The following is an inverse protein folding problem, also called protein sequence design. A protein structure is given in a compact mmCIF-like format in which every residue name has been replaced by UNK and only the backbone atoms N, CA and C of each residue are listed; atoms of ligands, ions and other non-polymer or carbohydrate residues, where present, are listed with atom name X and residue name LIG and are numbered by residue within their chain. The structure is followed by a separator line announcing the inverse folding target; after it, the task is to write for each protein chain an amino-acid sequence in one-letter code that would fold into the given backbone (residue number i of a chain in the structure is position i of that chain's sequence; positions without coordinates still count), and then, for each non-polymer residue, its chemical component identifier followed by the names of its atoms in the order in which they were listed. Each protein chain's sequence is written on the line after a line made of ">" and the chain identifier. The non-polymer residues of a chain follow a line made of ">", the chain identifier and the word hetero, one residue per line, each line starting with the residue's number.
data_IF_454627291692
#
_entry.id   IF_454627291692
#
_cell.length_a   1.000
_cell.length_b   1.000
_cell.length_c   1.000
_cell.angle_alpha   90.00
_cell.angle_beta   90.00
_cell.angle_gamma   90.00
#
_symmetry.space_group_name_H-M   'P 1'
#
loop_
_entity.id
_entity.type
_entity.pdbx_description
1 polymer ?
#
# COMPACT_ATOMS: atom_id res chain seq x y z
N UNK A 1 -34.73 6.10 -3.28
CA UNK A 1 -34.90 5.41 -2.57
C UNK A 1 -34.43 4.21 -3.28
N UNK A 2 -33.31 3.90 -2.85
CA UNK A 2 -32.90 2.77 -3.91
C UNK A 2 -32.92 1.42 -3.41
N UNK A 3 -34.27 0.33 -3.46
CA UNK A 3 -34.06 -1.01 -2.89
C UNK A 3 -32.89 -1.77 -3.16
N UNK A 4 -32.08 -1.66 -2.25
CA UNK A 4 -31.12 -3.08 -1.66
C UNK A 4 -31.61 -4.38 -1.92
N UNK A 5 -31.94 -5.16 -2.83
CA UNK A 5 -32.01 -6.06 -3.18
C UNK A 5 -31.53 -7.56 -2.27
N UNK A 6 -32.09 -8.14 -1.26
CA UNK A 6 -31.78 -8.91 -0.64
C UNK A 6 -31.05 -10.31 -0.76
N UNK A 7 -30.81 -10.20 -2.35
CA UNK A 7 -30.34 -11.74 -2.92
C UNK A 7 -28.92 -11.26 -3.78
N UNK A 8 -28.22 -10.39 -3.20
CA UNK A 8 -26.65 -9.94 -3.76
C UNK A 8 -26.15 -10.98 -2.98
N UNK A 9 -25.92 -12.32 -3.42
CA UNK A 9 -25.18 -12.95 -2.82
C UNK A 9 -23.82 -13.06 -3.11
N UNK A 10 -23.32 -11.83 -3.62
CA UNK A 10 -21.70 -11.80 -3.97
C UNK A 10 -20.59 -11.49 -2.87
N UNK A 11 -19.84 -11.94 -2.65
CA UNK A 11 -18.83 -11.50 -1.96
C UNK A 11 -17.94 -10.15 -1.93
N UNK A 12 -18.14 -9.51 -1.46
CA UNK A 12 -17.99 -7.62 -1.61
C UNK A 12 -16.99 -6.98 -0.59
N UNK A 13 -16.94 -7.66 0.82
CA UNK A 13 -16.24 -6.92 1.50
C UNK A 13 -14.80 -7.84 1.84
N UNK A 14 -13.82 -6.64 2.11
CA UNK A 14 -12.32 -6.99 2.31
C UNK A 14 -12.36 -7.43 3.49
N UNK A 15 -11.82 -8.74 3.61
CA UNK A 15 -11.27 -9.36 5.42
C UNK A 15 -10.32 -8.37 6.13
N UNK A 16 -10.64 -8.45 7.32
CA UNK A 16 -10.30 -8.06 8.44
C UNK A 16 -8.55 -8.54 8.24
N UNK A 17 -7.37 -7.08 8.16
CA UNK A 17 -6.47 -6.99 8.08
C UNK A 17 -5.24 -6.30 9.40
N UNK A 18 -5.66 -7.80 10.79
CA UNK A 18 -5.38 -7.25 11.98
C UNK A 18 -3.94 -6.96 12.08
N UNK A 19 -3.21 -7.55 10.91
CA UNK A 19 -1.04 -6.94 11.16
C UNK A 19 -0.73 -6.20 10.52
N UNK A 20 -1.99 -4.90 9.95
CA UNK A 20 -1.66 -3.99 8.94
C UNK A 20 -1.07 -3.15 10.40
N UNK A 21 -2.07 -2.86 11.63
CA UNK A 21 -1.60 -1.72 12.99
C UNK A 21 -0.34 -2.59 13.41
N UNK A 22 -0.37 -3.66 13.50
CA UNK A 22 0.88 -4.26 14.19
C UNK A 22 2.24 -4.11 13.53
N UNK A 23 1.88 -4.23 12.01
CA UNK A 23 3.23 -3.81 11.23
C UNK A 23 3.50 -2.33 11.30
N UNK A 24 3.13 -1.50 11.52
CA UNK A 24 2.85 -0.22 11.06
C UNK A 24 3.40 0.21 12.12
N UNK A 25 2.84 -0.12 13.37
CA UNK A 25 3.64 0.12 15.00
C UNK A 25 5.14 -0.27 15.04
N UNK A 26 5.63 -1.38 14.75
CA UNK A 26 7.03 -1.85 14.02
C UNK A 26 7.48 -0.74 13.27
N UNK A 27 7.42 -0.61 12.25
CA UNK A 27 7.61 0.20 11.21
C UNK A 27 8.11 2.00 11.99
N UNK A 28 7.20 2.13 12.50
CA UNK A 28 7.65 3.46 13.17
C UNK A 28 8.88 3.03 14.13
N UNK A 29 8.42 2.38 14.94
CA UNK A 29 9.79 2.15 15.67
C UNK A 29 11.29 1.73 14.93
N UNK A 30 11.07 0.81 13.98
CA UNK A 30 12.39 1.16 13.10
C UNK A 30 12.65 2.53 11.95
N UNK A 31 12.27 3.20 12.30
CA UNK A 31 11.90 4.77 12.27
C UNK A 31 12.70 5.73 12.88
N UNK A 32 12.96 5.35 14.50
CA UNK A 32 13.23 6.07 15.63
C UNK A 32 14.45 6.74 15.38
N UNK A 33 14.85 7.61 15.63
CA UNK A 33 16.16 8.66 15.40
C UNK A 33 17.25 8.29 15.68
N UNK A 34 17.10 7.44 17.24
CA UNK A 34 18.25 7.25 18.11
C UNK A 34 18.35 5.51 17.87
N UNK A 35 16.52 5.09 18.08
CA UNK A 35 17.17 3.31 18.60
C UNK A 35 16.70 2.60 17.33
N UNK A 36 16.51 3.71 16.09
CA UNK A 36 15.87 2.83 14.79
C UNK A 36 17.00 1.98 13.68
N UNK A 37 16.47 1.74 12.44
CA UNK A 37 17.44 1.29 11.45
C UNK A 37 18.19 2.70 11.22
N UNK A 38 19.26 2.79 10.87
CA UNK A 38 20.40 3.31 11.14
C UNK A 38 20.46 3.68 9.06
N UNK A 39 20.13 4.58 8.71
CA UNK A 39 19.83 5.09 7.80
C UNK A 39 21.59 5.94 6.84
N UNK A 40 22.07 5.73 5.93
CA UNK A 40 22.79 6.01 4.96
C UNK A 40 22.94 7.16 4.09
N UNK A 41 23.37 7.99 3.17
CA UNK A 41 23.19 8.87 2.39
C UNK A 41 23.96 8.09 0.95
N UNK A 42 22.87 7.84 -0.01
CA UNK A 42 23.10 7.06 -1.05
C UNK A 42 23.56 8.03 -2.29
N UNK A 43 24.76 8.16 -3.15
CA UNK A 43 25.26 9.06 -3.80
C UNK A 43 24.80 8.55 -5.10
N UNK A 44 23.88 9.75 -6.05
CA UNK A 44 23.39 8.96 -7.30
C UNK A 44 23.52 10.38 -8.36
N UNK A 45 24.95 9.80 -8.80
CA UNK A 45 25.93 11.02 -9.68
C UNK A 45 26.03 11.79 -8.76
N UNK A 46 25.09 13.15 -9.19
CA UNK A 46 25.55 14.18 -8.62
C UNK A 46 24.79 14.64 -7.50
N UNK A 47 23.29 14.13 -6.65
CA UNK A 47 23.01 13.91 -6.10
C UNK A 47 23.18 12.74 -4.60
N UNK A 48 23.01 13.54 -3.73
CA UNK A 48 22.97 12.53 -2.23
C UNK A 48 21.53 12.70 -2.48
N UNK A 49 21.00 11.47 -1.82
CA UNK A 49 19.25 10.87 -1.30
C UNK A 49 19.78 10.81 -0.04
N UNK A 50 19.15 11.18 1.33
CA UNK A 50 19.75 10.34 2.38
C UNK A 50 18.77 9.37 2.94
N UNK A 51 18.71 8.17 4.21
CA UNK A 51 17.96 7.99 4.65
C UNK A 51 18.32 6.52 3.68
N UNK A 52 18.70 5.78 3.02
CA UNK A 52 18.66 4.79 2.46
C UNK A 52 19.69 3.71 3.39
N UNK A 53 18.90 2.59 3.38
CA UNK A 53 18.98 1.44 4.40
C UNK A 53 19.59 0.04 4.00
N UNK A 54 20.28 -0.58 4.41
CA UNK A 54 20.87 -1.94 3.77
C UNK A 54 19.74 -3.42 4.42
N UNK A 55 19.83 -4.13 4.05
CA UNK A 55 18.89 -5.52 4.18
C UNK A 55 19.38 -6.13 5.45
N UNK A 56 20.99 -5.85 5.54
CA UNK A 56 21.39 -6.28 6.83
C UNK A 56 21.00 -5.82 8.24
N UNK A 57 21.24 -4.33 7.69
CA UNK A 57 20.77 -3.50 9.25
C UNK A 57 19.08 -3.57 9.24
N UNK A 58 18.55 -4.14 8.28
CA UNK A 58 16.90 -4.08 8.73
C UNK A 58 17.12 -5.75 9.87
N UNK A 59 17.22 -6.56 9.13
CA UNK A 59 17.31 -7.93 9.83
C UNK A 59 18.30 -7.92 11.56
N UNK A 60 19.35 -7.43 11.05
CA UNK A 60 19.64 -6.88 12.80
C UNK A 60 19.43 -6.39 13.51
N UNK A 61 18.53 -5.37 13.14
CA UNK A 61 17.35 -4.45 14.45
C UNK A 61 15.96 -5.49 14.09
N UNK A 62 15.54 -6.29 13.66
CA UNK A 62 14.55 -7.13 13.94
C UNK A 62 15.29 -8.11 14.87
N UNK A 63 15.96 -8.70 14.68
CA UNK A 63 16.93 -9.89 15.33
C UNK A 63 16.75 -9.21 17.07
N UNK A 64 17.31 -8.13 16.68
CA UNK A 64 17.60 -7.95 18.30
C UNK A 64 16.32 -7.12 19.23
N UNK A 65 15.52 -6.43 18.47
CA UNK A 65 14.38 -5.63 18.96
C UNK A 65 13.26 -6.90 19.54
N UNK A 66 13.37 -7.87 18.44
CA UNK A 66 12.20 -8.90 18.79
C UNK A 66 12.47 -10.26 18.70
N UNK A 67 13.96 -10.64 19.37
CA UNK A 67 13.97 -11.60 20.07
C UNK A 67 13.91 -12.49 18.85
N UNK A 68 14.13 -12.48 17.34
CA UNK A 68 14.33 -13.49 16.60
C UNK A 68 15.01 -14.49 15.71
N UNK A 69 15.18 -15.52 15.49
CA UNK A 69 16.24 -16.05 14.94
C UNK A 69 16.60 -15.16 13.59
N UNK A 70 17.53 -15.26 12.83
CA UNK A 70 18.16 -14.62 11.43
C UNK A 70 17.22 -14.93 10.32
N UNK A 71 16.64 -16.20 10.56
CA UNK A 71 15.82 -17.09 9.56
C UNK A 71 13.97 -15.93 8.96
N UNK A 72 13.88 -16.07 10.67
CA UNK A 72 12.52 -15.55 10.86
C UNK A 72 12.62 -13.70 10.30
N UNK A 73 13.54 -13.14 11.13
CA UNK A 73 14.23 -12.16 11.04
C UNK A 73 13.86 -11.60 9.18
N UNK A 74 14.60 -12.34 8.48
CA UNK A 74 14.75 -12.46 7.03
C UNK A 74 13.15 -12.26 6.56
N UNK A 75 12.32 -13.01 7.04
CA UNK A 75 10.86 -14.30 6.67
C UNK A 75 10.17 -12.33 7.19
N UNK A 76 10.24 -12.20 8.27
CA UNK A 76 9.97 -11.09 8.58
C UNK A 76 9.85 -9.11 7.48
N UNK A 77 11.47 -9.16 7.14
CA UNK A 77 11.45 -7.72 6.59
C UNK A 77 11.15 -8.50 4.90
N UNK A 78 11.29 -9.84 4.86
CA UNK A 78 10.59 -9.90 3.33
C UNK A 78 8.95 -10.02 3.73
N UNK A 79 8.65 -9.51 4.53
CA UNK A 79 6.93 -9.34 4.72
C UNK A 79 6.92 -8.00 4.72
N UNK A 80 7.50 -7.28 4.88
CA UNK A 80 7.79 -5.85 5.37
C UNK A 80 7.64 -5.06 3.64
N UNK A 81 8.86 -6.01 2.99
CA UNK A 81 8.79 -5.39 1.16
C UNK A 81 7.71 -5.83 0.43
N UNK A 82 7.09 -7.10 0.84
CA UNK A 82 5.78 -7.52 0.20
C UNK A 82 4.34 -6.46 0.24
N UNK A 83 4.31 -6.12 1.63
CA UNK A 83 3.33 -5.04 2.14
C UNK A 83 3.73 -3.66 1.67
N UNK A 84 4.80 -3.62 1.33
CA UNK A 84 4.79 -2.06 0.74
C UNK A 84 5.60 -1.10 1.78
N UNK A 85 5.95 -1.34 3.15
CA UNK A 85 6.18 -0.72 3.89
C UNK A 85 8.14 0.30 3.96
N UNK A 86 8.42 -1.14 3.07
CA UNK A 86 10.06 -0.81 2.68
C UNK A 86 9.86 -1.15 1.68
N UNK A 87 10.86 -0.57 0.51
CA UNK A 87 10.71 -0.31 -1.02
C UNK A 87 12.14 -0.69 -1.35
N UNK A 88 12.42 -1.83 -2.05
CA UNK A 88 13.85 -1.51 -2.91
C UNK A 88 13.89 -0.57 -3.63
N UNK A 89 15.79 0.20 -3.63
CA UNK A 89 15.97 1.16 -4.52
C UNK A 89 16.36 0.74 -5.85
N UNK A 90 17.08 -0.72 -6.17
CA UNK A 90 17.07 -1.46 -7.48
C UNK A 90 15.93 -2.16 -7.67
N UNK A 91 15.91 -3.47 -8.58
CA UNK A 91 14.72 -4.19 -9.14
C UNK A 91 13.65 -4.49 -8.30
N UNK A 92 13.10 -3.16 -8.49
CA UNK A 92 11.77 -2.45 -8.05
C UNK A 92 10.37 -3.80 -7.86
N UNK A 93 10.66 -4.88 -9.14
CA UNK A 93 9.76 -5.86 -9.00
C UNK A 93 9.35 -7.10 -8.39
N UNK A 94 10.74 -6.81 -7.85
CA UNK A 94 11.09 -8.35 -6.74
C UNK A 94 10.46 -7.71 -4.84
N UNK A 95 9.37 -8.08 -4.70
CA UNK A 95 8.72 -7.91 -3.65
C UNK A 95 9.42 -8.69 -2.27
N UNK A 96 10.36 -8.56 -2.30
CA UNK A 96 11.85 -9.61 -1.03
C UNK A 96 12.75 -9.07 -0.55
N UNK A 97 13.13 -9.21 0.49
CA UNK A 97 14.04 -8.47 0.80
C UNK A 97 15.41 -9.89 0.81
N UNK A 98 16.57 -8.58 0.09
CA UNK A 98 17.34 -9.73 -0.42
C UNK A 98 18.45 -9.94 0.18
N UNK A 99 19.04 -11.04 1.21
CA UNK A 99 20.46 -10.87 2.21
C UNK A 99 21.45 -10.49 0.69
N UNK A 100 21.83 -9.48 0.04
CA UNK A 100 22.70 -9.00 -0.53
C UNK A 100 22.91 -7.36 0.23
N UNK A 101 23.22 -6.93 -0.95
CA UNK A 101 24.12 -5.16 -0.68
C UNK A 101 23.25 -4.17 -1.18
N UNK A 102 21.64 -4.99 -1.29
CA UNK A 102 20.59 -4.06 -2.02
C UNK A 102 20.16 -2.81 -0.94
N UNK A 103 19.99 -1.66 -1.86
CA UNK A 103 19.00 -0.72 -0.38
C UNK A 103 17.97 -0.23 -0.63
N UNK A 104 17.29 0.18 0.43
CA UNK A 104 16.08 -0.35 0.71
C UNK A 104 15.69 1.57 1.33
N UNK A 105 14.47 1.58 1.13
CA UNK A 105 13.66 2.98 1.64
C UNK A 105 12.20 2.32 2.66
N UNK A 106 12.57 3.52 3.93
CA UNK A 106 10.72 3.34 4.48
C UNK A 106 9.96 4.04 3.57
N UNK A 107 8.93 3.78 3.48
CA UNK A 107 7.58 4.18 2.63
C UNK A 107 6.85 5.24 3.67
N UNK A 108 6.34 6.16 3.23
CA UNK A 108 5.67 7.49 3.93
C UNK A 108 4.44 6.80 3.99
N UNK A 109 4.04 6.96 5.23
CA UNK A 109 2.32 6.45 5.90
C UNK A 109 0.99 6.97 4.94
N UNK A 110 1.49 8.08 3.86
CA UNK A 110 0.40 7.81 2.94
C UNK A 110 0.13 6.67 1.59
N UNK A 111 1.47 6.04 1.85
CA UNK A 111 1.32 5.15 0.84
C UNK A 111 1.59 3.79 1.56
N UNK A 112 0.87 3.59 2.97
CA UNK A 112 0.83 2.68 3.68
C UNK A 112 -0.67 1.50 3.30
N UNK A 113 -0.34 0.33 3.56
CA UNK A 113 -1.50 -0.07 2.94
C UNK A 113 -3.15 -0.08 4.17
N UNK A 114 -3.86 0.39 3.59
CA UNK A 114 -4.85 0.36 4.48
C UNK A 114 -6.04 -0.49 4.06
N UNK A 115 -6.86 -1.14 5.26
CA UNK A 115 -7.94 -2.19 5.16
C UNK A 115 -9.28 -1.54 4.76
N UNK A 116 -9.50 -0.35 4.88
CA UNK A 116 -10.78 0.02 4.06
C UNK A 116 -10.94 0.31 2.24
N UNK A 117 -10.33 0.83 1.91
CA UNK A 117 -10.18 1.07 0.67
C UNK A 117 -9.06 0.20 -0.16
N UNK A 118 -9.45 0.11 -1.08
CA UNK A 118 -8.33 -1.02 -2.52
C UNK A 118 -7.92 0.33 -3.27
N UNK A 119 -6.59 0.68 -3.95
CA UNK A 119 -6.15 1.49 -4.82
C UNK A 119 -7.12 1.22 -5.84
N UNK A 120 -7.31 3.03 -6.72
CA UNK A 120 -8.62 2.84 -7.23
C UNK A 120 -8.11 3.30 -8.38
N UNK A 121 -8.68 2.83 -9.61
CA UNK A 121 -8.37 2.30 -11.39
C UNK A 121 -8.07 3.85 -11.80
N UNK A 122 -9.02 5.05 -10.97
CA UNK A 122 -8.54 6.62 -11.65
C UNK A 122 -7.33 6.67 -11.02
N UNK A 123 -6.83 6.71 -9.56
CA UNK A 123 -5.58 6.80 -9.87
C UNK A 123 -4.62 6.30 -9.78
N UNK A 124 -4.90 5.37 -10.52
CA UNK A 124 -3.58 4.19 -11.36
C UNK A 124 -3.63 4.67 -12.62
N UNK A 125 -4.35 5.04 -13.46
CA UNK A 125 -4.86 5.46 -14.50
C UNK A 125 -4.26 7.13 -14.63
N UNK A 126 -4.20 8.00 -13.33
CA UNK A 126 -3.47 8.95 -13.12
C UNK A 126 -2.11 8.69 -13.38
N UNK A 127 -1.58 7.83 -12.35
CA UNK A 127 -0.16 7.67 -12.53
C UNK A 127 0.62 7.17 -13.80
N UNK A 128 -0.38 6.35 -14.71
CA UNK A 128 0.31 5.69 -15.96
C UNK A 128 0.54 6.82 -16.82
N UNK A 129 -0.68 7.63 -16.90
CA UNK A 129 -0.82 9.16 -17.88
C UNK A 129 -0.02 10.03 -17.46
N UNK A 130 0.77 9.97 -16.30
CA UNK A 130 1.82 11.03 -15.76
C UNK A 130 2.97 10.22 -16.35
N UNK A 131 3.21 9.13 -16.03
CA UNK A 131 4.77 8.55 -16.20
C UNK A 131 4.43 8.81 -17.95
N UNK A 132 3.68 8.30 -18.68
CA UNK A 132 3.99 8.45 -19.99
C UNK A 132 3.85 9.98 -20.79
N UNK A 133 3.50 11.05 -20.32
CA UNK A 133 3.44 12.14 -20.25
C UNK A 133 4.96 12.64 -20.18
N UNK A 134 5.90 12.20 -19.02
CA UNK A 134 6.95 11.83 -18.69
C UNK A 134 8.44 11.90 -19.52
N UNK A 135 8.05 10.50 -20.19
CA UNK A 135 8.93 10.31 -21.23
C UNK A 135 7.60 8.81 -22.30
N UNK A 136 7.21 9.64 -23.18
CA UNK A 136 6.79 8.13 -24.12
C UNK A 136 7.60 7.12 -24.37
N UNK A 137 6.50 5.57 -24.32
CA UNK A 137 6.93 4.49 -24.61
C UNK A 137 8.17 4.10 -23.80
N UNK A 138 8.15 4.05 -21.88
CA UNK A 138 8.62 3.69 -20.31
C UNK A 138 7.86 3.47 -19.81
N UNK A 139 6.42 3.09 -20.35
CA UNK A 139 5.43 1.85 -19.66
C UNK A 139 6.10 0.56 -19.97
N UNK A 140 5.98 -0.66 -18.89
CA UNK A 140 6.20 -1.76 -18.87
C UNK A 140 5.38 -2.07 -19.96
N UNK A 141 5.77 -3.34 -20.67
CA UNK A 141 4.58 -4.16 -22.01
C UNK A 141 3.09 -4.03 -20.65
N UNK A 142 2.95 -4.62 -19.34
CA UNK A 142 1.61 -5.11 -18.74
C UNK A 142 1.25 -3.20 -18.41
N UNK A 143 2.51 -2.61 -18.27
CA UNK A 143 1.53 -1.16 -17.75
C UNK A 143 0.60 -0.96 -19.02
N UNK A 144 1.26 -0.84 -20.06
CA UNK A 144 0.94 -0.73 -21.25
C UNK A 144 -0.37 -1.03 -21.36
N UNK A 145 -0.74 -2.37 -21.84
CA UNK A 145 -2.03 -2.77 -21.52
C UNK A 145 -2.73 -2.52 -20.55
N UNK A 146 -2.65 -2.50 -19.64
CA UNK A 146 -3.73 -1.48 -18.58
C UNK A 146 -3.93 -0.06 -18.54
N UNK A 147 -2.80 0.25 -19.42
CA UNK A 147 -3.22 1.80 -19.65
C UNK A 147 -4.15 1.61 -20.73
N UNK A 148 -3.81 1.22 -22.05
CA UNK A 148 -5.15 0.98 -22.85
C UNK A 148 -6.64 0.34 -22.65
N UNK A 149 -6.45 -0.57 -21.82
CA UNK A 149 -7.66 -0.99 -21.06
C UNK A 149 -8.06 0.00 -20.30
N UNK A 150 -7.55 0.52 -19.51
CA UNK A 150 -8.10 1.70 -18.44
C UNK A 150 -8.64 2.94 -19.39
N UNK A 151 -8.31 3.44 -20.30
CA UNK A 151 -8.10 4.29 -21.52
C UNK A 151 -9.88 4.20 -22.51
N UNK A 152 -10.16 2.90 -22.36
CA UNK A 152 -10.69 2.55 -23.33
C UNK A 152 -12.37 2.25 -22.07
N UNK A 153 -12.02 1.67 -20.95
CA UNK A 153 -12.81 1.51 -19.78
C UNK A 153 -13.43 2.81 -19.33
N UNK A 154 -12.55 3.94 -18.69
CA UNK A 154 -13.16 5.19 -18.30
C UNK A 154 -13.04 6.24 -19.23
N UNK A 155 -12.99 6.05 -20.50
CA UNK A 155 -13.02 7.12 -21.48
C UNK A 155 -13.64 8.44 -21.38
N UNK A 156 -14.82 8.27 -20.33
CA UNK A 156 -15.50 9.74 -20.13
C UNK A 156 -15.16 10.03 -19.11
N UNK A 157 -13.68 10.03 -18.64
CA UNK A 157 -13.39 10.55 -17.65
C UNK A 157 -11.79 10.70 -17.84
N UNK A 158 -11.65 10.75 -19.29
CA UNK A 158 -10.37 10.57 -19.67
C UNK A 158 -9.33 11.90 -19.42
N UNK A 159 -10.36 13.29 -19.77
CA UNK A 159 -9.29 14.37 -19.74
C UNK A 159 -9.17 15.10 -18.48
N UNK A 160 -9.95 14.59 -17.16
CA UNK A 160 -9.95 14.52 -16.24
C UNK A 160 -8.55 14.26 -15.99
N UNK A 161 -8.77 12.66 -15.99
CA UNK A 161 -7.55 12.02 -15.79
C UNK A 161 -6.02 12.50 -16.18
N UNK A 162 -6.06 12.75 -17.45
CA UNK A 162 -4.67 13.50 -18.47
C UNK A 162 -4.95 14.78 -17.75
N UNK A 163 -5.63 15.75 -17.37
CA UNK A 163 -5.57 16.80 -16.43
C UNK A 163 -4.79 16.75 -15.24
N UNK A 164 -5.43 15.90 -14.43
CA UNK A 164 -4.29 15.86 -13.00
C UNK A 164 -3.28 15.44 -13.11
N UNK A 165 -2.96 14.21 -14.16
CA UNK A 165 -1.92 13.54 -14.56
C UNK A 165 -0.57 14.83 -15.14
N UNK A 166 -0.96 16.04 -15.66
CA UNK A 166 -0.55 16.76 -16.16
C UNK A 166 -0.21 18.06 -14.67
N UNK A 167 -0.88 18.38 -14.04
CA UNK A 167 -0.65 19.10 -13.03
C UNK A 167 0.36 18.29 -11.93
N UNK A 168 0.18 17.05 -11.47
CA UNK A 168 0.81 16.75 -10.90
C UNK A 168 2.93 16.34 -11.41
N UNK A 169 2.55 16.27 -12.84
CA UNK A 169 3.91 15.73 -13.30
C UNK A 169 4.38 17.37 -13.33
N UNK A 170 3.64 18.81 -13.52
CA UNK A 170 4.27 20.34 -13.17
C UNK A 170 4.59 20.30 -11.77
N UNK A 171 3.70 20.45 -11.11
CA UNK A 171 4.65 20.20 -9.37
C UNK A 171 5.44 19.28 -9.19
N UNK A 172 5.86 18.20 -9.62
CA UNK A 172 6.45 17.68 -9.60
C UNK A 172 8.41 18.24 -9.87
N UNK A 173 8.10 18.71 -11.31
CA UNK A 173 9.15 19.46 -12.06
C UNK A 173 9.76 20.61 -10.86
N UNK A 174 8.59 21.25 -10.16
CA UNK A 174 9.13 22.09 -9.25
C UNK A 174 9.78 21.92 -7.72
N UNK A 175 9.78 20.72 -7.74
CA UNK A 175 10.60 19.75 -6.63
C UNK A 175 11.94 20.05 -6.56
N UNK A 176 13.00 19.85 -5.92
CA UNK A 176 14.05 19.37 -5.58
C UNK A 176 14.76 17.93 -6.34
N UNK A 177 15.81 17.91 -6.99
CA UNK A 177 15.86 16.83 -7.75
C UNK A 177 16.19 15.58 -6.49
N UNK A 178 16.14 15.63 -5.52
CA UNK A 178 16.56 14.55 -4.32
C UNK A 178 15.00 13.91 -4.37
N UNK A 179 14.46 14.99 -3.98
CA UNK A 179 12.83 14.90 -3.75
C UNK A 179 11.94 14.49 -4.51
N UNK A 180 12.23 14.38 -5.65
CA UNK A 180 11.42 14.11 -7.12
C UNK A 180 11.82 12.79 -7.15
N UNK A 181 12.91 12.52 -6.75
CA UNK A 181 13.40 10.54 -7.08
C UNK A 181 13.09 10.32 -6.28
N UNK A 182 12.92 10.59 -4.97
CA UNK A 182 12.11 10.04 -3.77
C UNK A 182 10.63 9.58 -4.01
N UNK A 183 10.17 10.73 -4.27
CA UNK A 183 8.73 10.49 -4.80
C UNK A 183 8.39 9.62 -5.56
N UNK A 184 8.96 9.93 -6.68
CA UNK A 184 8.54 9.43 -7.75
C UNK A 184 8.89 7.31 -7.66
N UNK A 185 9.95 7.34 -6.45
CA UNK A 185 10.20 5.74 -6.19
C UNK A 185 9.12 5.38 -5.37
N UNK A 186 8.85 6.20 -4.06
CA UNK A 186 7.97 5.58 -3.52
C UNK A 186 6.15 5.32 -3.74
N UNK A 187 6.15 6.46 -5.26
CA UNK A 187 4.79 6.02 -5.91
C UNK A 187 4.91 4.59 -6.45
N UNK A 188 6.00 4.65 -6.89
CA UNK A 188 6.27 3.26 -8.16
C UNK A 188 5.80 2.40 -6.88
N UNK A 189 6.36 2.29 -5.98
CA UNK A 189 6.94 0.93 -4.97
C UNK A 189 5.15 0.53 -4.48
N UNK A 190 4.06 1.85 -3.98
CA UNK A 190 2.67 1.37 -3.99
C UNK A 190 2.47 0.99 -5.02
N UNK A 191 2.69 1.21 -6.37
CA UNK A 191 1.61 1.11 -7.25
C UNK A 191 2.14 -0.55 -7.72
N UNK A 192 3.49 -1.12 -7.75
CA UNK A 192 4.23 -2.55 -7.62
C UNK A 192 3.30 -3.69 -6.36
N UNK A 193 3.29 -3.40 -5.31
CA UNK A 193 2.23 -3.56 -4.19
C UNK A 193 0.67 -4.02 -5.00
N UNK A 194 -0.04 -2.76 -5.39
CA UNK A 194 -1.32 -2.46 -5.60
C UNK A 194 -1.77 -3.27 -6.89
N UNK A 195 -0.63 -3.42 -7.80
CA UNK A 195 -0.88 -3.65 -9.57
C UNK A 195 -0.03 -4.73 -9.52
N UNK A 196 0.74 -5.61 -9.27
CA UNK A 196 2.18 -6.27 -9.65
C UNK A 196 2.05 -6.88 -10.46
N UNK A 197 2.96 -6.28 -11.39
CA UNK A 197 3.46 -7.33 -12.08
C UNK A 197 3.59 -8.94 -12.47
N UNK A 198 3.05 -9.46 -13.94
CA UNK A 198 2.87 -11.05 -13.80
C UNK A 198 3.39 -11.77 -13.26
N UNK A 199 3.30 -12.79 -12.34
CA UNK A 199 3.56 -13.53 -11.43
C UNK A 199 5.08 -12.65 -10.48
N UNK A 200 4.19 -11.53 -10.46
CA UNK A 200 5.26 -10.98 -8.77
C UNK A 200 3.68 -11.25 -7.69
N UNK A 201 4.45 -11.52 -6.58
CA UNK A 201 3.35 -11.42 -5.69
C UNK A 201 3.33 -10.73 -4.64
N UNK A 202 2.03 -10.45 -4.77
CA UNK A 202 2.07 -9.07 -3.10
C UNK A 202 0.88 -9.39 -2.13
N UNK A 203 1.48 -9.36 -1.29
CA UNK A 203 0.96 -9.63 -0.01
C UNK A 203 -0.22 -9.10 0.37
N UNK A 204 -1.18 -7.77 -0.54
CA UNK A 204 -2.54 -7.09 -0.96
C UNK A 204 -2.90 -8.46 -1.41
N UNK A 205 -2.63 -9.55 -1.99
CA UNK A 205 -3.65 -10.77 -1.89
C UNK A 205 -4.06 -11.47 -1.02
N UNK A 206 -5.00 -11.35 -0.39
CA UNK A 206 -5.75 -11.42 0.70
C UNK A 206 -6.90 -12.63 0.26
N UNK A 207 -6.92 -13.67 -0.95
CA UNK A 207 -8.07 -14.66 -1.35
C UNK A 207 -9.41 -13.93 -1.55
N UNK A 208 -10.34 -14.70 -0.95
CA UNK A 208 -11.58 -14.24 -1.47
C UNK A 208 -12.34 -13.07 -0.56
N UNK A 209 -12.92 -12.00 -0.94
CA UNK A 209 -13.76 -11.41 -0.32
C UNK A 209 -14.70 -11.94 0.73
N UNK A 210 -15.39 -11.24 1.64
CA UNK A 210 -16.31 -11.75 2.80
C UNK A 210 -17.77 -11.15 2.03
N UNK A 211 -18.97 -12.21 2.76
CA UNK A 211 -20.14 -11.51 2.78
C UNK A 211 -20.35 -10.63 3.58
N UNK A 212 -19.97 -10.66 4.10
CA UNK A 212 -20.17 -9.36 5.82
C UNK A 212 -19.12 -8.78 5.83
N UNK A 213 -19.14 -7.15 6.02
CA UNK A 213 -18.47 -6.30 5.94
C UNK A 213 -17.95 -6.55 7.63
N UNK A 214 -16.43 -6.61 7.53
CA UNK A 214 -15.96 -6.87 9.42
C UNK A 214 -15.44 -5.54 10.07
N UNK A 215 -15.86 -4.43 9.59
CA UNK A 215 -15.72 -3.07 9.43
C UNK A 215 -16.74 -2.36 9.98
N UNK A 216 -18.38 -2.91 10.03
CA UNK A 216 -19.52 -2.42 10.71
C UNK A 216 -19.71 -3.18 12.09
N UNK A 217 -19.11 -2.08 12.97
CA UNK A 217 -19.18 -2.33 14.43
C UNK A 217 -20.95 -2.93 14.49
N UNK A 218 -20.77 -4.49 15.25
CA UNK A 218 -22.24 -4.74 15.82
C UNK A 218 -22.70 -4.08 16.55
N UNK A 219 -23.65 -3.31 16.26
CA UNK A 219 -24.89 -2.41 16.68
C UNK A 219 -25.06 -3.45 18.35
N UNK A 220 -24.84 -3.25 19.22
CA UNK A 220 -24.99 -3.46 20.47
C UNK A 220 -26.22 -2.98 20.80
N UNK A 221 -27.05 -3.66 20.10
CA UNK A 221 -28.70 -3.46 20.37
C UNK A 221 -28.13 -3.05 22.35
N UNK A 222 -28.79 -2.36 22.83
CA UNK A 222 -29.33 -2.11 23.86
C UNK A 222 -30.13 -3.65 24.37
N UNK A 223 -29.75 -4.50 25.29
CA UNK A 223 -30.75 -5.35 25.65
C UNK A 223 -32.09 -5.21 25.33
N UNK A 224 -32.60 -5.70 24.75
CA UNK A 224 -34.64 -5.64 24.73
C UNK A 224 -34.41 -6.08 25.49
N UNK A 225 -35.02 -5.71 26.52
CA UNK A 225 -35.88 -5.81 27.76
C UNK A 225 -36.57 -6.65 27.73
N UNK A 226 -37.02 -7.93 27.31
CA UNK A 226 -38.37 -7.89 26.92
C UNK A 226 -39.23 -8.09 28.59
N UNK A 227 -40.03 -6.46 28.65
CA UNK A 227 -41.20 -6.06 29.59
C UNK A 227 -42.00 -6.77 29.65
N UNK A 228 -42.03 -7.92 30.16
CA UNK A 228 -43.24 -9.20 30.62
C UNK A 228 -44.52 -7.64 31.25
N UNK A 229 -45.68 -7.26 30.34
CA UNK A 229 -46.62 -6.43 31.14
C UNK A 229 -47.10 -7.41 31.82
N UNK A 230 -47.25 -7.73 33.28
CA UNK A 230 -48.07 -8.19 34.19
C UNK A 230 -49.23 -7.50 33.78
N UNK A 231 -50.37 -8.41 33.44
CA UNK A 231 -51.87 -7.80 33.31
C UNK A 231 -52.01 -7.84 34.70
N UNK A 232 -52.16 -6.71 35.42
CA UNK A 232 -52.87 -6.79 37.02
C UNK A 232 -54.51 -6.92 36.49
N UNK A 233 -54.63 -8.14 37.41
CA UNK A 233 -56.38 -7.84 37.83
C UNK A 233 -56.76 -7.26 38.23
N UNK A 234 -58.15 -6.95 38.62
CA UNK A 234 -59.10 -5.72 39.07
C UNK A 234 -60.05 -5.40 38.13
N UNK A 235 -61.42 -6.04 38.67
CA UNK A 235 -61.72 -6.78 40.02
C UNK A 235 -63.28 -7.56 38.90
#
# INVERSE_FOLDING_TARGET
>A
MTIRSDRDHGQRCRPRMSCLKKVEATVVQMQDPSTGVKGTNQKLNITTIPHAITAQDIVAWITKNMNMDNDEAQAFSTMLVAFGYIYPLQDHKKLVLRPDGSLYRFQTPYFWPVQKWKAEDTDYAIYLAKRNIRKKGVLDAYEQEEYNKLHKWMNHKWDFIVMQAKEQYHAGKARQKADRVVFDCQERAYWIVHRPPPQTHSAMDYGLDRHIDPNVEEVTGKSSTFVFHKRKKAI
#
